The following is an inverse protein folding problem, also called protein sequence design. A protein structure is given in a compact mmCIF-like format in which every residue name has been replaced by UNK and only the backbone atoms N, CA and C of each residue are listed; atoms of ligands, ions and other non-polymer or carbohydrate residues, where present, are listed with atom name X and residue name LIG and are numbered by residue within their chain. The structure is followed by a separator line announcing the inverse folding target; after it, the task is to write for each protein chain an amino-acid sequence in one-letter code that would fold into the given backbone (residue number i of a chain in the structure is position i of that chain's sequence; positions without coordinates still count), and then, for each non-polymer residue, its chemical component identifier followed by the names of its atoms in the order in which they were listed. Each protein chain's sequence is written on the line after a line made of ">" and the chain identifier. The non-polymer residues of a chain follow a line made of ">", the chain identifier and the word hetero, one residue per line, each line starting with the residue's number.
data_IF_663378378386
#
_entry.id   IF_663378378386
#
_cell.length_a   1.000
_cell.length_b   1.000
_cell.length_c   1.000
_cell.angle_alpha   90.00
_cell.angle_beta   90.00
_cell.angle_gamma   90.00
#
_symmetry.space_group_name_H-M   'P 1'
#
loop_
_entity.id
_entity.type
_entity.pdbx_description
1 polymer ?
#
# COMPACT_ATOMS: atom_id res chain seq x y z
N UNK A 1 -2.04 -3.83 9.85
CA UNK A 1 -1.12 -3.71 8.79
C UNK A 1 -2.88 -2.51 7.93
N UNK A 2 -3.86 -3.08 8.47
CA UNK A 2 -4.74 -2.38 7.68
C UNK A 2 -4.99 -1.08 8.00
N UNK A 3 -4.71 -0.53 9.58
CA UNK A 3 -5.13 0.42 9.86
C UNK A 3 -3.79 1.42 9.82
N UNK A 4 -3.09 0.83 9.19
CA UNK A 4 -1.49 1.85 8.47
C UNK A 4 -1.98 1.96 7.47
N UNK A 5 -2.29 0.97 6.58
CA UNK A 5 -2.63 1.34 5.26
C UNK A 5 -3.95 2.46 4.88
N UNK A 6 -4.86 2.96 6.25
CA UNK A 6 -5.82 3.03 6.08
C UNK A 6 -5.17 4.92 6.49
N UNK A 7 -4.29 4.74 7.59
CA UNK A 7 -4.09 6.20 7.70
C UNK A 7 -2.89 6.64 6.86
N UNK A 8 -2.39 5.87 6.10
CA UNK A 8 -1.33 6.30 5.40
C UNK A 8 -2.42 7.05 3.89
N UNK A 9 -3.53 6.38 3.62
CA UNK A 9 -4.23 7.28 2.54
C UNK A 9 -4.86 8.51 3.14
N UNK A 10 -4.67 8.68 4.38
CA UNK A 10 -5.06 10.20 4.48
C UNK A 10 -4.26 11.14 4.69
N UNK A 11 -2.76 10.96 4.13
CA UNK A 11 -1.87 11.74 4.18
C UNK A 11 -1.63 12.62 3.14
N UNK A 12 -1.57 14.17 3.91
CA UNK A 12 -2.06 15.14 2.24
C UNK A 12 -0.48 15.16 1.51
N UNK A 13 0.65 14.85 1.96
CA UNK A 13 1.73 14.70 1.68
C UNK A 13 2.06 13.92 0.91
N UNK A 14 2.12 14.39 -0.61
CA UNK A 14 2.47 13.38 -1.70
C UNK A 14 3.20 12.06 -1.62
N UNK A 15 4.61 12.79 -0.95
CA UNK A 15 6.07 11.59 -0.56
C UNK A 15 5.34 11.33 0.33
N UNK A 16 5.24 11.99 1.76
CA UNK A 16 4.99 10.54 2.38
C UNK A 16 3.83 10.49 2.66
N UNK A 17 3.01 9.99 1.87
CA UNK A 17 2.01 9.60 2.10
C UNK A 17 2.40 7.99 0.83
N UNK A 18 2.89 8.39 -0.35
CA UNK A 18 3.87 6.75 -0.96
C UNK A 18 4.83 5.96 0.15
N UNK A 19 5.41 6.94 0.43
CA UNK A 19 6.34 6.41 1.79
C UNK A 19 5.69 5.48 3.03
N UNK A 20 4.94 6.09 3.50
CA UNK A 20 3.77 5.09 4.32
C UNK A 20 3.07 3.87 3.49
N UNK A 21 2.52 4.23 2.58
CA UNK A 21 2.13 3.44 1.85
C UNK A 21 2.64 1.97 1.51
N UNK A 22 3.82 2.93 0.80
CA UNK A 22 5.12 1.54 0.77
C UNK A 22 5.22 0.70 1.90
N UNK A 23 5.42 1.23 3.10
CA UNK A 23 5.86 0.48 4.53
C UNK A 23 4.74 -0.52 4.58
N UNK A 24 3.60 0.02 4.38
CA UNK A 24 2.64 -0.72 4.92
C UNK A 24 2.16 -1.39 4.25
N UNK A 25 2.00 -1.59 2.97
CA UNK A 25 1.52 -2.46 2.39
C UNK A 25 2.70 -3.80 2.39
N UNK A 26 3.89 -3.63 2.40
CA UNK A 26 5.04 -4.38 2.55
C UNK A 26 4.52 -5.39 4.23
N UNK A 27 4.54 -4.23 4.77
CA UNK A 27 3.99 -5.11 6.00
C UNK A 27 2.71 -6.34 5.86
N UNK A 28 2.11 -5.68 5.41
CA UNK A 28 0.74 -6.04 5.11
C UNK A 28 0.50 -7.54 4.27
N UNK A 29 1.33 -7.50 2.97
CA UNK A 29 1.36 -8.60 1.82
C UNK A 29 2.11 -9.20 2.32
N UNK A 30 3.11 -9.02 3.68
CA UNK A 30 3.54 -10.43 4.42
C UNK A 30 2.85 -10.98 5.40
N UNK A 31 1.65 -9.73 6.09
CA UNK A 31 1.11 -11.05 6.57
C UNK A 31 -0.22 -11.48 6.18
N UNK A 32 -1.30 -10.67 5.38
CA UNK A 32 -2.41 -11.30 4.77
C UNK A 32 -1.79 -10.87 3.13
N UNK A 33 -1.45 -11.38 2.25
CA UNK A 33 -1.46 -11.24 0.87
C UNK A 33 -2.42 -11.06 0.26
N UNK A 34 -3.44 -12.16 0.06
CA UNK A 34 -4.77 -12.23 -0.24
C UNK A 34 -5.19 -10.37 -0.41
N UNK A 35 -5.83 -10.04 0.93
CA UNK A 35 -6.63 -8.74 1.47
C UNK A 35 -5.52 -7.41 0.90
N UNK A 36 -4.29 -7.32 0.98
CA UNK A 36 -3.11 -6.24 1.29
C UNK A 36 -3.36 -6.49 -1.08
N UNK A 37 -3.01 -7.05 -1.29
CA UNK A 37 -3.23 -7.01 -2.79
C UNK A 37 -5.00 -6.44 -3.82
N UNK A 38 -5.90 -6.32 -2.62
CA UNK A 38 -6.97 -6.47 -3.02
C UNK A 38 -7.29 -5.11 -2.85
N UNK A 39 -7.31 -4.34 -1.76
CA UNK A 39 -6.78 -3.32 -0.96
C UNK A 39 -5.72 -2.23 -1.74
N UNK A 40 -4.88 -2.60 -2.05
CA UNK A 40 -4.02 -1.94 -3.08
C UNK A 40 -4.40 -1.93 -4.56
N UNK A 41 -4.94 -2.83 -5.17
CA UNK A 41 -5.70 -2.79 -6.19
C UNK A 41 -7.19 -1.87 -5.83
N UNK A 42 -7.99 -1.78 -5.30
CA UNK A 42 -8.79 -0.97 -4.78
C UNK A 42 -8.86 0.46 -4.16
N UNK A 43 -7.55 0.90 -4.21
CA UNK A 43 -7.54 1.99 -3.47
C UNK A 43 -7.19 3.27 -4.69
N UNK A 44 -7.71 3.06 -5.86
CA UNK A 44 -7.29 4.13 -6.68
C UNK A 44 -5.77 4.88 -7.11
N UNK A 45 -5.20 4.14 -6.75
CA UNK A 45 -3.39 4.42 -6.99
C UNK A 45 -3.52 4.19 -9.05
N UNK A 46 -2.05 5.14 -8.83
CA UNK A 46 -2.13 4.54 -10.64
C UNK A 46 -1.23 3.33 -10.75
N UNK A 47 -1.67 2.84 -11.69
CA UNK A 47 -0.94 1.64 -12.24
C UNK A 47 0.94 1.12 -12.05
N UNK A 48 1.26 2.05 -12.18
CA UNK A 48 2.32 2.26 -12.03
C UNK A 48 2.95 2.32 -10.04
N UNK A 49 2.10 2.87 -8.98
CA UNK A 49 2.10 2.88 -7.62
C UNK A 49 1.50 1.56 -7.41
N UNK A 50 0.36 0.27 -8.30
CA UNK A 50 0.14 -0.41 -7.58
C UNK A 50 1.39 -1.32 -7.92
N UNK A 51 1.91 -1.66 -9.06
CA UNK A 51 2.75 -2.13 -9.72
C UNK A 51 4.01 -2.25 -8.55
N UNK A 52 4.24 -1.13 -8.38
CA UNK A 52 5.51 -0.76 -7.36
C UNK A 52 5.38 -1.47 -5.86
N UNK A 53 4.11 -1.32 -5.49
CA UNK A 53 3.38 -1.90 -4.06
C UNK A 53 4.21 -3.19 -4.21
N UNK A 54 2.98 -4.25 -5.33
CA UNK A 54 3.15 -5.23 -5.42
C UNK A 54 4.39 -5.98 -5.00
N UNK A 55 5.57 -4.95 -6.13
CA UNK A 55 6.70 -6.33 -6.42
C UNK A 55 7.53 -6.46 -4.90
N UNK A 56 7.33 -5.31 -4.20
CA UNK A 56 7.50 -5.30 -2.57
C UNK A 56 7.75 -6.22 -1.90
N UNK A 57 7.45 -7.72 -2.72
CA UNK A 57 7.03 -8.56 -1.91
C UNK A 57 8.18 -10.00 -1.85
N UNK A 58 8.75 -10.03 -2.86
CA UNK A 58 9.83 -11.20 -2.61
C UNK A 58 10.95 -10.94 -1.79
#
# INVERSE_FOLDING_TARGET
>A
PDLAWTWAMTLTDPQKQKDSLEKSARSWLKTDDSKARAAIQASGLPSETITKLLKQTD
#
